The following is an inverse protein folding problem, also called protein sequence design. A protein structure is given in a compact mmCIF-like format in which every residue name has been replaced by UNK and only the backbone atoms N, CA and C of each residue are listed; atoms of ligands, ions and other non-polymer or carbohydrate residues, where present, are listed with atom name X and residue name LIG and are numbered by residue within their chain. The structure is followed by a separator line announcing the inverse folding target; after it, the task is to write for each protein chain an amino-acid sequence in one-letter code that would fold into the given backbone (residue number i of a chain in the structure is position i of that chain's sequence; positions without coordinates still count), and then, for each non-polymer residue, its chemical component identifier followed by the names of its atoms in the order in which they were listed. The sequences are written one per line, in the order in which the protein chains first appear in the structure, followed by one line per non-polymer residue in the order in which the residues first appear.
data_IF_518139196492
#
_entry.id   IF_518139196492
#
_cell.length_a   1.000
_cell.length_b   1.000
_cell.length_c   1.000
_cell.angle_alpha   90.00
_cell.angle_beta   90.00
_cell.angle_gamma   90.00
#
_symmetry.space_group_name_H-M   'P 1'
#
loop_
_entity.id
_entity.type
_entity.pdbx_description
1 polymer ?
#
# COMPACT_ATOMS: atom_id res chain seq x y z
N UNK A 1 -11.03 -13.99 -18.88
CA UNK A 1 -11.49 -11.97 -19.42
C UNK A 1 -10.62 -11.85 -18.52
N UNK A 2 -9.47 -11.50 -19.80
CA UNK A 2 -9.08 -10.28 -18.75
C UNK A 2 -9.20 -8.89 -18.34
N UNK A 3 -9.21 -9.01 -16.78
CA UNK A 3 -9.30 -7.37 -16.43
C UNK A 3 -7.65 -7.01 -17.02
N UNK A 4 -7.75 -6.38 -18.07
CA UNK A 4 -7.23 -5.87 -18.46
C UNK A 4 -6.59 -4.80 -17.42
N UNK A 5 -5.41 -4.67 -17.26
CA UNK A 5 -4.68 -3.78 -16.06
C UNK A 5 -4.70 -2.27 -15.72
N UNK A 6 -5.93 -2.07 -16.24
CA UNK A 6 -6.63 -0.63 -16.32
C UNK A 6 -7.13 -0.34 -14.95
N UNK A 7 -6.56 0.43 -13.83
CA UNK A 7 -6.98 1.12 -13.16
C UNK A 7 -8.36 1.20 -12.59
N UNK A 8 -9.07 1.78 -13.89
CA UNK A 8 -10.30 2.37 -14.08
C UNK A 8 -11.35 0.95 -14.00
N UNK A 9 -11.22 -0.34 -14.86
CA UNK A 9 -11.77 -1.33 -14.70
C UNK A 9 -11.91 -2.02 -12.74
N UNK A 10 -10.34 -2.05 -12.54
CA UNK A 10 -10.90 -2.68 -11.01
C UNK A 10 -11.48 -1.92 -10.21
N UNK A 11 -11.09 -0.18 -10.23
CA UNK A 11 -11.87 0.36 -8.86
C UNK A 11 -13.52 0.74 -9.58
N UNK A 12 -13.88 0.64 -10.65
CA UNK A 12 -14.98 0.24 -11.14
C UNK A 12 -15.81 -1.20 -10.51
N UNK A 13 -15.21 -2.28 -10.82
CA UNK A 13 -15.87 -3.22 -10.16
C UNK A 13 -15.59 -3.42 -8.57
N UNK A 14 -14.62 -2.87 -7.76
CA UNK A 14 -14.76 -2.48 -6.54
C UNK A 14 -15.83 -1.68 -6.07
N UNK A 15 -16.04 -0.73 -6.58
CA UNK A 15 -17.24 0.24 -6.42
C UNK A 15 -18.39 -0.51 -6.87
N UNK A 16 -18.49 -0.90 -7.70
CA UNK A 16 -20.09 -2.02 -8.16
C UNK A 16 -20.02 -2.73 -7.04
N UNK A 17 -19.52 -3.79 -6.56
CA UNK A 17 -19.20 -4.17 -5.32
C UNK A 17 -19.52 -4.16 -4.08
N UNK A 18 -19.10 -2.88 -3.21
CA UNK A 18 -19.28 -2.22 -2.39
C UNK A 18 -20.61 -1.11 -2.68
N UNK A 19 -21.21 -0.72 -3.99
CA UNK A 19 -22.72 -0.86 -3.45
C UNK A 19 -23.91 -1.69 -3.24
N UNK A 20 -23.54 -2.87 -3.64
CA UNK A 20 -24.27 -3.88 -3.17
C UNK A 20 -23.98 -3.97 -1.36
N UNK A 21 -23.24 -3.73 -0.51
CA UNK A 21 -22.82 -4.33 0.53
C UNK A 21 -23.52 -2.73 1.47
N UNK A 22 -24.12 -3.92 2.87
CA UNK A 22 -24.21 -2.48 4.06
C UNK A 22 -23.58 -1.54 4.53
N UNK A 23 -22.13 -2.49 4.63
CA UNK A 23 -21.32 -2.20 5.15
C UNK A 23 -19.84 -2.03 4.52
N UNK A 24 -18.99 -1.09 4.63
CA UNK A 24 -17.80 -1.68 3.73
C UNK A 24 -16.80 -2.81 4.38
N UNK A 25 -16.77 -3.76 3.22
CA UNK A 25 -16.14 -5.28 3.60
C UNK A 25 -14.71 -5.16 3.63
N UNK A 26 -14.59 -4.72 4.69
CA UNK A 26 -13.01 -4.96 5.56
C UNK A 26 -12.33 -6.57 5.10
N UNK A 27 -13.33 -6.91 6.08
CA UNK A 27 -12.83 -8.35 5.67
C UNK A 27 -12.44 -9.15 4.31
N UNK A 28 -13.71 -9.30 3.66
CA UNK A 28 -13.35 -9.86 2.08
C UNK A 28 -12.22 -9.22 1.53
N UNK A 29 -11.82 -7.84 1.99
CA UNK A 29 -10.74 -7.35 1.26
C UNK A 29 -9.40 -7.55 1.73
N UNK A 30 -9.65 -7.89 2.99
CA UNK A 30 -8.26 -8.47 3.82
C UNK A 30 -8.49 -9.95 3.22
N UNK A 31 -9.19 -10.50 3.17
CA UNK A 31 -9.00 -12.05 2.14
C UNK A 31 -8.42 -11.91 0.86
N UNK A 32 -8.87 -11.04 0.14
CA UNK A 32 -8.64 -10.52 -1.34
C UNK A 32 -6.80 -10.42 -1.45
N UNK A 33 -6.84 -9.37 -0.44
CA UNK A 33 -5.20 -8.70 -0.41
C UNK A 33 -4.18 -10.34 -0.03
N UNK A 34 -4.85 -11.11 1.14
CA UNK A 34 -4.02 -12.16 1.04
C UNK A 34 -3.76 -12.98 -0.17
N UNK A 35 -4.86 -13.58 -1.02
CA UNK A 35 -5.19 -14.15 -2.00
C UNK A 35 -3.77 -13.25 -3.05
N UNK A 36 -3.84 -12.27 -3.60
CA UNK A 36 -3.17 -11.68 -4.17
C UNK A 36 -1.55 -11.64 -3.68
N UNK A 37 -1.51 -11.59 -2.45
CA UNK A 37 -0.05 -11.77 -1.90
C UNK A 37 0.68 -12.97 -2.39
N UNK A 38 0.00 -13.87 -1.72
CA UNK A 38 0.41 -15.39 -2.26
C UNK A 38 0.40 -15.40 -3.88
N UNK A 39 -0.23 -14.91 -4.94
CA UNK A 39 -0.18 -14.59 -6.11
C UNK A 39 0.68 -14.11 -6.91
N UNK A 40 2.07 -13.23 -5.59
CA UNK A 40 2.95 -11.86 -5.65
C UNK A 40 2.09 -10.91 -6.54
N UNK A 41 0.97 -10.80 -6.93
CA UNK A 41 0.47 -9.80 -7.60
C UNK A 41 0.51 -8.48 -7.13
N UNK A 42 1.56 -7.80 -6.94
CA UNK A 42 1.99 -6.21 -6.45
C UNK A 42 1.42 -5.49 -6.99
N UNK A 43 1.26 -5.29 -8.23
CA UNK A 43 0.58 -4.62 -8.80
C UNK A 43 -0.74 -4.29 -8.36
N UNK A 44 -1.77 -5.69 -8.38
CA UNK A 44 -3.42 -4.97 -8.48
C UNK A 44 -3.13 -4.97 -6.30
N UNK A 45 -2.23 -5.19 -5.30
CA UNK A 45 -2.49 -4.38 -4.20
C UNK A 45 -2.43 -3.73 -4.21
N UNK A 46 -1.38 -3.03 -4.46
CA UNK A 46 -1.47 -1.66 -4.82
C UNK A 46 -2.35 -0.89 -5.65
N UNK A 47 -3.08 -1.17 -6.34
CA UNK A 47 -4.32 -0.63 -6.68
C UNK A 47 -5.43 -1.02 -6.07
N UNK A 48 -5.88 -1.91 -5.38
CA UNK A 48 -6.80 -2.51 -4.14
C UNK A 48 -6.68 -1.43 -2.78
N UNK A 49 -5.31 -1.11 -2.54
CA UNK A 49 -4.83 -0.47 -1.16
C UNK A 49 -5.06 1.04 -1.18
N UNK A 50 -5.05 1.56 -2.69
CA UNK A 50 -4.74 2.82 -2.86
C UNK A 50 -6.15 3.07 -3.27
N UNK A 51 -7.38 2.07 -3.90
CA UNK A 51 -8.85 2.28 -4.06
C UNK A 51 -9.40 1.92 -2.51
N UNK A 52 -9.19 1.34 -1.24
CA UNK A 52 -9.53 1.50 -0.35
C UNK A 52 -9.11 2.53 0.20
N UNK A 53 -7.93 3.33 0.53
CA UNK A 53 -7.56 4.67 1.41
C UNK A 53 -8.48 5.93 -0.06
N UNK A 54 -8.80 5.64 -0.82
CA UNK A 54 -9.60 6.95 -1.93
C UNK A 54 -10.96 6.97 -1.22
N UNK A 55 -11.72 6.09 -0.57
CA UNK A 55 -12.63 5.44 -0.15
C UNK A 55 -12.73 6.55 1.63
N UNK A 56 -11.42 7.16 2.12
CA UNK A 56 -11.29 7.50 3.31
C UNK A 56 -11.01 6.05 4.71
N UNK A 57 -10.93 4.71 3.74
CA UNK A 57 -11.41 3.69 4.73
C UNK A 57 -9.42 2.86 4.60
N UNK A 58 -9.49 2.41 6.05
CA UNK A 58 -8.40 1.76 6.81
C UNK A 58 -7.25 2.55 6.38
N UNK A 59 -7.27 3.82 6.81
CA UNK A 59 -5.62 5.05 7.35
C UNK A 59 -5.34 4.43 8.55
N UNK A 60 -4.20 3.36 8.91
CA UNK A 60 -4.27 2.81 9.69
C UNK A 60 -2.57 2.57 8.97
N UNK A 61 -1.46 2.47 10.04
CA UNK A 61 -0.18 2.18 9.84
C UNK A 61 0.26 1.12 8.96
N UNK A 62 -0.82 0.02 9.47
CA UNK A 62 -0.62 -1.64 8.58
C UNK A 62 -1.09 -0.99 7.35
N UNK A 63 -1.63 -0.37 6.86
CA UNK A 63 -2.38 -0.46 5.63
C UNK A 63 -1.06 0.33 4.69
N UNK A 64 -0.95 1.20 5.58
CA UNK A 64 0.82 2.04 4.70
C UNK A 64 1.47 1.36 4.49
N UNK A 65 2.01 0.76 5.85
CA UNK A 65 2.91 -0.52 5.39
C UNK A 65 2.93 -1.41 4.42
N UNK A 66 2.05 -2.12 4.36
CA UNK A 66 2.01 -3.48 3.31
C UNK A 66 1.36 -2.02 2.01
N UNK A 67 1.19 -1.18 1.61
CA UNK A 67 1.20 -0.28 0.39
C UNK A 67 2.90 -0.09 0.01
N UNK A 68 3.20 0.25 1.33
CA UNK A 68 4.77 0.54 0.42
C UNK A 68 5.90 -0.76 0.64
N UNK A 69 5.12 -1.96 1.49
CA UNK A 69 6.39 -3.01 0.94
C UNK A 69 5.53 -3.64 -0.38
N UNK A 70 4.09 -3.22 -1.09
CA UNK A 70 3.51 -4.02 -2.59
C UNK A 70 4.42 -2.70 -3.47
N UNK A 71 4.12 -1.51 -2.85
CA UNK A 71 5.03 -0.73 -3.65
C UNK A 71 6.72 -1.20 -4.07
N UNK A 72 7.55 -1.34 -3.15
CA UNK A 72 8.86 -2.10 -3.43
C UNK A 72 8.86 -3.13 -3.85
N UNK A 73 8.21 -4.00 -3.87
CA UNK A 73 8.16 -5.04 -4.55
C UNK A 73 7.18 -5.36 -6.22
N UNK A 74 6.56 -3.85 -6.49
CA UNK A 74 6.26 -3.35 -7.85
C UNK A 74 7.09 -2.28 -8.47
N UNK A 75 8.58 -2.66 -7.80
CA UNK A 75 9.73 -1.74 -8.34
C UNK A 75 9.41 0.01 -8.57
N UNK A 76 8.77 0.25 -7.36
CA UNK A 76 7.78 1.66 -7.69
C UNK A 76 8.46 2.52 -6.12
N UNK A 77 9.58 2.28 -5.62
CA UNK A 77 10.71 2.71 -4.69
C UNK A 77 10.35 4.17 -4.25
N UNK A 78 10.59 4.93 -5.17
CA UNK A 78 10.17 6.68 -5.38
C UNK A 78 8.68 7.00 -4.78
N UNK A 79 7.35 6.12 -5.16
CA UNK A 79 6.25 6.43 -4.45
C UNK A 79 6.25 5.72 -3.38
N UNK A 80 7.07 4.62 -2.73
CA UNK A 80 7.31 3.98 -1.72
C UNK A 80 7.58 5.38 -0.28
N UNK A 81 8.55 5.87 -1.06
CA UNK A 81 8.83 7.27 -0.19
C UNK A 81 8.25 8.62 -0.05
N UNK A 82 7.61 8.76 -1.20
CA UNK A 82 6.79 9.73 -1.09
C UNK A 82 5.21 9.17 -0.24
N UNK A 83 4.99 8.37 -0.27
CA UNK A 83 3.80 7.73 1.18
C UNK A 83 4.54 7.79 2.19
N UNK A 84 5.91 7.56 2.57
CA UNK A 84 6.59 7.62 3.61
C UNK A 84 6.30 9.30 4.51
N UNK A 85 6.94 9.73 3.12
CA UNK A 85 6.96 11.52 3.61
C UNK A 85 5.56 11.88 4.01
N UNK A 86 4.92 11.24 3.42
CA UNK A 86 3.39 12.19 3.63
C UNK A 86 2.41 12.13 4.22
N UNK A 87 2.57 10.37 5.05
CA UNK A 87 1.67 9.60 5.62
C UNK A 87 2.53 9.27 6.41
N UNK A 88 3.21 8.53 6.90
CA UNK A 88 3.90 7.93 7.86
C UNK A 88 5.00 8.51 8.38
N UNK A 89 6.14 9.06 8.00
CA UNK A 89 7.39 9.53 8.47
C UNK A 89 6.57 11.09 9.64
N UNK A 90 5.92 11.51 9.20
CA UNK A 90 5.19 13.05 9.41
C UNK A 90 5.72 12.56 11.45
N UNK A 91 5.79 11.87 12.15
CA UNK A 91 6.03 12.05 14.00
C UNK A 91 6.32 10.16 13.51
N UNK A 92 7.81 10.32 13.77
CA UNK A 92 8.57 8.81 13.90
C UNK A 92 8.33 8.84 15.34
N UNK A 93 8.07 9.07 16.09
CA UNK A 93 8.16 8.53 17.44
C UNK A 93 6.69 7.73 17.81
N UNK A 94 5.95 7.69 17.26
CA UNK A 94 4.81 6.95 16.66
C UNK A 94 4.97 5.62 15.93
N UNK A 95 5.92 5.91 14.91
CA UNK A 95 5.63 4.70 14.27
C UNK A 95 6.22 3.61 14.70
N UNK A 96 5.91 2.09 14.16
CA UNK A 96 6.28 1.29 14.90
C UNK A 96 8.04 0.51 14.25
N UNK A 97 8.76 0.00 15.22
CA UNK A 97 10.05 0.20 14.61
C UNK A 97 10.56 -0.82 13.36
N UNK A 98 9.15 -1.61 13.26
CA UNK A 98 9.21 -3.05 12.28
C UNK A 98 8.82 -2.34 10.75
N UNK A 99 8.27 -1.46 11.01
CA UNK A 99 7.56 0.05 9.70
C UNK A 99 9.05 0.93 9.44
N UNK A 100 9.79 1.07 10.49
CA UNK A 100 11.07 2.13 10.04
C UNK A 100 12.17 0.72 9.43
N UNK A 101 12.21 -0.48 9.80
CA UNK A 101 13.23 -1.37 9.50
C UNK A 101 12.45 -1.49 8.25
N UNK A 102 11.48 -1.79 8.12
CA UNK A 102 11.15 -1.84 6.46
C UNK A 102 11.48 -1.21 5.62
N UNK A 103 11.21 0.36 5.86
CA UNK A 103 11.45 1.09 5.14
C UNK A 103 12.83 1.25 4.73
N UNK A 104 13.55 1.30 5.61
CA UNK A 104 15.62 1.48 5.90
C UNK A 104 15.26 0.10 4.77
N UNK A 105 14.93 -1.29 4.80
CA UNK A 105 14.98 -1.96 4.03
C UNK A 105 15.11 -2.01 2.79
N UNK A 106 13.46 -1.61 2.47
CA UNK A 106 13.27 -0.38 1.13
C UNK A 106 14.42 0.19 0.33
N UNK A 107 15.00 1.64 1.39
CA UNK A 107 15.90 2.17 0.72
C UNK A 107 17.52 1.56 0.46
N UNK A 108 17.54 0.52 1.51
CA UNK A 108 18.67 0.12 0.77
C UNK A 108 18.87 -0.49 -0.20
N UNK A 109 17.96 -1.59 -0.86
CA UNK A 109 17.46 -2.34 -1.86
C UNK A 109 17.56 -1.85 -3.09
N UNK A 110 16.89 -0.01 -3.27
CA UNK A 110 17.03 0.41 -4.48
C UNK A 110 17.65 1.46 -4.51
N UNK A 111 18.77 1.83 -3.39
CA UNK A 111 20.08 2.44 -3.94
C UNK A 111 19.22 3.70 -3.30
N UNK A 112 18.72 3.98 -2.17
CA UNK A 112 18.03 5.94 -1.83
C UNK A 112 18.22 5.95 -0.46
N UNK A 113 19.61 5.34 0.20
CA UNK A 113 20.41 5.67 1.65
C UNK A 113 20.31 7.14 1.41
N UNK A 114 20.72 8.10 0.41
CA UNK A 114 20.67 9.70 0.49
C UNK A 114 19.26 9.95 1.15
N UNK A 115 18.12 9.72 1.20
CA UNK A 115 16.88 9.73 1.61
C UNK A 115 16.68 9.69 2.76
N UNK A 116 17.44 8.90 3.66
CA UNK A 116 17.17 7.92 4.70
C UNK A 116 17.82 9.60 5.17
N UNK A 117 18.87 9.58 5.11
CA UNK A 117 19.57 10.94 6.00
C UNK A 117 18.33 12.17 6.19
N UNK A 118 17.41 12.60 5.41
CA UNK A 118 16.14 13.53 5.56
C UNK A 118 15.13 13.10 6.27
N UNK A 119 15.06 11.73 6.59
CA UNK A 119 13.95 11.33 7.20
C UNK A 119 14.67 10.71 9.06
N UNK A 120 15.60 10.91 9.38
CA UNK A 120 15.76 10.03 10.55
C UNK A 120 14.54 9.92 11.89
N UNK A 121 14.91 8.83 12.52
CA UNK A 121 14.27 8.54 13.39
C UNK A 121 14.16 8.48 14.63
#
# INVERSE_FOLDING_TARGET
MDLKDNKEGIYGALDAWVAWEREFPIGPLKHALLALEKEHQWHRIVQVIKWILSKGQGNTMGTYGQLIRALDKDHRAEEAHSVWVKKVGTDLHSVPWKLCSMMISVYYRNNMLDRLVKVWC
#
